data_IF_980782260100
#
_entry.id   IF_980782260100
#
_cell.length_a   1.000
_cell.length_b   1.000
_cell.length_c   1.000
_cell.angle_alpha   90.00
_cell.angle_beta   90.00
_cell.angle_gamma   90.00
#
_symmetry.space_group_name_H-M   'P 1'
#
loop_
_entity.id
_entity.type
_entity.pdbx_description
1 polymer ?
#
# COMPACT_ATOMS: atom_id res chain seq x y z
N UNK A 1 40.95 7.02 6.73
CA UNK A 1 39.80 7.27 7.14
C UNK A 1 38.68 6.52 6.96
N UNK A 2 37.90 5.62 7.59
CA UNK A 2 37.14 4.92 7.94
C UNK A 2 36.01 5.68 7.32
N UNK A 3 35.11 5.76 6.28
CA UNK A 3 33.98 6.61 6.33
C UNK A 3 33.18 5.68 6.82
N UNK A 4 32.59 6.17 8.04
CA UNK A 4 31.20 5.72 8.69
C UNK A 4 30.11 5.84 7.91
N UNK A 5 29.72 4.04 7.25
CA UNK A 5 28.84 3.97 6.32
C UNK A 5 27.86 4.59 7.46
N UNK A 6 26.93 5.22 7.15
CA UNK A 6 25.26 5.51 8.18
C UNK A 6 24.51 4.50 7.92
N UNK A 7 23.77 3.99 8.78
CA UNK A 7 23.34 3.19 9.05
C UNK A 7 22.16 3.71 7.80
N UNK A 8 22.07 2.35 7.01
CA UNK A 8 20.90 2.37 6.12
C UNK A 8 19.72 2.70 6.59
N UNK A 9 18.75 3.62 6.41
CA UNK A 9 17.80 4.03 6.74
C UNK A 9 16.54 3.17 7.01
N UNK A 10 16.48 3.10 8.56
CA UNK A 10 15.27 1.72 8.91
C UNK A 10 14.05 1.35 7.32
N UNK A 11 14.36 0.67 6.77
CA UNK A 11 13.61 0.43 5.59
C UNK A 11 11.91 0.41 6.82
N UNK A 12 10.99 1.66 5.86
CA UNK A 12 9.85 1.68 6.10
C UNK A 12 9.06 0.53 6.33
N UNK A 13 8.46 -0.04 7.21
CA UNK A 13 7.83 -0.98 7.38
C UNK A 13 5.91 -0.92 6.93
N UNK A 14 6.34 0.29 6.71
CA UNK A 14 4.96 0.66 5.65
C UNK A 14 4.90 -0.13 4.87
N UNK A 15 3.67 -0.88 4.01
CA UNK A 15 3.18 -1.09 3.36
C UNK A 15 3.42 -0.46 1.83
N UNK A 16 3.89 -0.95 0.59
CA UNK A 16 3.71 -0.17 -0.71
C UNK A 16 2.49 1.17 -0.76
N UNK A 17 1.49 -0.13 -0.58
CA UNK A 17 -0.07 0.92 -1.14
C UNK A 17 -0.58 1.83 0.27
N UNK A 18 0.03 1.53 1.19
CA UNK A 18 -0.46 2.55 2.53
C UNK A 18 0.79 4.03 1.65
N UNK A 19 1.85 3.78 1.58
CA UNK A 19 2.97 4.77 0.67
C UNK A 19 2.31 5.18 -0.16
N UNK A 20 1.51 4.47 -1.32
CA UNK A 20 1.14 5.18 -2.43
C UNK A 20 0.07 5.94 -2.29
N UNK A 21 -1.27 5.55 -1.37
CA UNK A 21 -2.32 6.22 -0.93
C UNK A 21 -1.90 7.72 -0.47
N UNK A 22 -0.99 7.60 0.41
CA UNK A 22 -0.11 8.99 0.85
C UNK A 22 -0.18 10.02 -0.20
N UNK A 23 0.76 9.24 -1.10
CA UNK A 23 1.65 10.21 -2.18
C UNK A 23 0.44 10.46 -2.80
N UNK A 24 -0.83 9.84 -3.41
CA UNK A 24 -1.90 9.85 -3.81
C UNK A 24 -2.78 10.99 -3.22
N UNK A 25 -2.98 11.41 -2.22
CA UNK A 25 -3.38 12.32 -1.16
C UNK A 25 -2.72 13.78 -1.36
N UNK A 26 -1.47 13.55 -1.20
CA UNK A 26 -0.88 14.80 -1.11
C UNK A 26 -0.78 15.60 -2.63
N UNK A 27 -0.61 14.77 -3.75
CA UNK A 27 -1.09 14.70 -5.19
C UNK A 27 -1.94 15.31 -5.05
N UNK A 28 -2.86 15.11 -5.04
CA UNK A 28 -4.31 15.51 -4.85
C UNK A 28 -4.63 16.54 -4.13
N UNK A 29 -4.68 16.59 -3.21
CA UNK A 29 -4.64 18.51 -2.40
C UNK A 29 -3.79 19.61 -3.29
N UNK A 30 -3.42 19.43 -4.00
CA UNK A 30 -2.54 20.25 -4.76
C UNK A 30 -1.28 21.32 -4.08
N UNK A 31 -0.90 20.43 -3.55
CA UNK A 31 0.44 20.96 -2.93
C UNK A 31 1.59 20.59 -3.65
N UNK A 32 1.97 20.08 -4.98
CA UNK A 32 2.51 19.57 -5.40
C UNK A 32 4.11 19.00 -4.88
N UNK A 33 3.78 17.84 -3.92
CA UNK A 33 4.87 17.38 -3.59
C UNK A 33 6.30 16.99 -4.37
N UNK A 34 7.31 17.08 -3.92
CA UNK A 34 8.10 17.10 -4.35
C UNK A 34 9.02 15.28 -4.09
N UNK A 35 9.54 14.62 -4.65
CA UNK A 35 10.32 13.19 -3.97
C UNK A 35 11.40 13.66 -2.95
N UNK A 36 11.59 14.60 -2.63
CA UNK A 36 12.12 14.98 -1.39
C UNK A 36 11.18 15.08 -0.14
N UNK A 37 10.60 15.74 -0.47
CA UNK A 37 9.75 16.06 0.56
C UNK A 37 8.41 14.77 0.66
N UNK A 38 8.09 13.83 0.09
CA UNK A 38 7.47 12.72 -0.04
C UNK A 38 8.37 11.59 0.79
N UNK A 39 9.67 11.78 0.19
CA UNK A 39 10.92 10.65 0.93
C UNK A 39 10.92 11.25 2.82
N UNK A 40 10.31 12.45 3.00
CA UNK A 40 10.64 13.11 4.41
C UNK A 40 9.56 12.71 4.78
N UNK A 41 8.49 13.31 3.97
CA UNK A 41 7.02 13.00 5.47
C UNK A 41 6.41 11.22 5.64
N UNK A 42 7.27 10.33 4.31
CA UNK A 42 7.00 8.85 4.35
C UNK A 42 8.15 8.19 5.36
N UNK A 43 9.42 8.65 5.52
CA UNK A 43 10.29 8.59 6.29
C UNK A 43 10.78 7.21 5.40
N UNK A 44 10.85 7.45 3.96
CA UNK A 44 12.08 6.49 2.76
C UNK A 44 12.99 7.45 1.96
N UNK A 45 13.42 6.67 1.10
CA UNK A 45 14.53 7.12 0.61
C UNK A 45 13.68 7.75 -0.97
N UNK A 46 14.59 9.07 -1.68
CA UNK A 46 14.04 9.34 -2.72
C UNK A 46 14.14 8.01 -3.91
N UNK A 47 15.04 7.12 -4.14
CA UNK A 47 14.51 6.05 -4.72
C UNK A 47 13.20 5.32 -4.41
N UNK A 48 12.94 4.90 -3.26
CA UNK A 48 11.89 4.28 -3.10
C UNK A 48 10.43 5.59 -3.56
N UNK A 49 10.52 6.72 -3.20
CA UNK A 49 9.42 7.45 -4.12
C UNK A 49 9.55 7.61 -5.73
N UNK A 50 10.43 7.42 -6.41
CA UNK A 50 10.51 7.34 -7.45
C UNK A 50 10.18 6.09 -8.00
N UNK A 51 10.42 5.01 -7.80
CA UNK A 51 9.60 3.76 -7.22
C UNK A 51 8.50 4.01 -7.22
N UNK A 52 7.71 4.23 -6.48
CA UNK A 52 6.14 4.23 -6.10
C UNK A 52 5.52 4.92 -6.93
N UNK A 53 6.33 6.24 -7.61
CA UNK A 53 5.67 6.87 -8.18
C UNK A 53 5.50 6.28 -9.70
N UNK A 54 6.23 6.19 -10.19
CA UNK A 54 6.88 5.21 -11.52
C UNK A 54 5.92 3.78 -11.69
N UNK A 55 5.41 3.02 -10.55
CA UNK A 55 4.39 2.21 -10.27
C UNK A 55 2.81 2.41 -10.43
N UNK A 56 2.81 3.49 -9.79
CA UNK A 56 1.58 4.66 -9.57
C UNK A 56 1.50 4.94 -11.16
N UNK A 57 1.62 5.39 -12.48
CA UNK A 57 2.10 6.02 -13.66
C UNK A 57 2.06 4.38 -14.62
N UNK A 58 2.70 3.96 -14.21
CA UNK A 58 2.89 2.65 -15.33
C UNK A 58 1.77 1.19 -14.92
N UNK A 59 1.51 0.99 -13.78
CA UNK A 59 1.36 0.07 -13.08
C UNK A 59 -0.88 0.31 -12.59
N UNK A 60 -1.02 1.71 -12.48
CA UNK A 60 -2.12 1.82 -12.37
C UNK A 60 -2.64 2.76 -13.05
N UNK A 61 -2.20 3.51 -13.77
CA UNK A 61 -2.71 4.37 -15.20
C UNK A 61 -2.78 5.81 -14.24
N UNK A 62 -2.18 5.89 -13.72
CA UNK A 62 -2.53 7.47 -12.74
C UNK A 62 -1.47 8.03 -13.35
N UNK A 63 -2.44 9.32 -13.81
CA UNK A 63 -2.29 9.90 -14.81
C UNK A 63 -0.54 11.45 -14.07
N UNK A 64 -0.03 10.67 -13.14
CA UNK A 64 1.29 11.89 -12.59
C UNK A 64 2.46 11.94 -13.58
N UNK A 65 2.51 13.39 -13.58
CA UNK A 65 3.47 14.13 -13.95
C UNK A 65 4.75 14.92 -12.94
N UNK A 66 5.67 15.13 -13.44
CA UNK A 66 6.77 16.22 -12.18
C UNK A 66 6.21 17.78 -13.52
N UNK A 67 5.92 18.55 -12.78
CA UNK A 67 5.87 19.81 -13.14
C UNK A 67 6.98 21.33 -12.78
N UNK A 68 8.21 21.25 -13.55
CA UNK A 68 8.80 22.00 -13.37
C UNK A 68 8.88 23.54 -12.58
N UNK A 69 7.60 23.99 -13.22
CA UNK A 69 6.79 25.31 -12.92
C UNK A 69 6.79 25.19 -11.02
N UNK A 70 6.28 24.28 -10.45
CA UNK A 70 6.20 23.89 -9.09
C UNK A 70 7.38 23.33 -8.63
N UNK A 71 8.02 22.64 -9.27
CA UNK A 71 9.05 21.70 -8.63
C UNK A 71 8.08 20.48 -8.10
N UNK A 72 7.09 20.13 -8.40
CA UNK A 72 6.48 18.90 -7.58
C UNK A 72 5.89 18.59 -8.52
N UNK A 73 5.28 17.04 -7.77
CA UNK A 73 4.68 15.93 -9.13
C UNK A 73 2.73 16.38 -9.21
N UNK A 74 1.81 16.63 -9.86
CA UNK A 74 0.64 16.76 -10.32
C UNK A 74 -0.02 15.83 -11.16
N UNK A 75 -1.64 15.89 -10.94
CA UNK A 75 -1.90 15.04 -11.90
C UNK A 75 -2.29 15.73 -12.88
N UNK A 76 -1.94 14.95 -14.60
CA UNK A 76 -2.80 15.84 -15.61
C UNK A 76 -3.96 15.94 -15.70
N UNK A 77 -5.02 15.39 -15.18
CA UNK A 77 -6.23 15.03 -15.30
C UNK A 77 -6.94 14.56 -13.47
N UNK A 78 -8.23 15.49 -13.72
CA UNK A 78 -8.94 15.29 -12.05
C UNK A 78 -8.86 13.67 -11.85
N UNK A 79 -8.47 13.01 -10.64
CA UNK A 79 -8.41 11.72 -10.59
C UNK A 79 -9.39 11.55 -8.94
N UNK A 80 -10.35 10.90 -9.19
CA UNK A 80 -11.26 10.98 -8.08
C UNK A 80 -10.80 9.71 -7.31
N UNK A 81 -10.65 8.49 -7.58
CA UNK A 81 -10.81 7.75 -6.18
C UNK A 81 -9.25 7.03 -6.89
N UNK A 82 -8.15 6.52 -5.90
CA UNK A 82 -7.20 5.60 -5.76
C UNK A 82 -7.59 4.69 -6.34
N UNK A 83 -6.72 3.87 -7.49
CA UNK A 83 -6.90 2.43 -8.36
C UNK A 83 -7.40 1.44 -7.04
N UNK A 84 -8.36 0.79 -6.39
CA UNK A 84 -7.97 0.19 -5.19
C UNK A 84 -8.03 -1.27 -5.54
N UNK A 85 -7.31 -2.65 -5.87
CA UNK A 85 -6.87 -3.31 -5.66
C UNK A 85 -8.49 -4.29 -5.80
N UNK A 86 -8.98 -4.55 -7.11
CA UNK A 86 -10.31 -5.15 -7.60
C UNK A 86 -10.29 -6.36 -7.30
N UNK A 87 -10.86 -6.97 -6.09
CA UNK A 87 -11.22 -8.12 -5.47
C UNK A 87 -12.30 -8.91 -5.65
N UNK A 88 -12.74 -10.02 -6.56
CA UNK A 88 -13.62 -10.49 -6.54
C UNK A 88 -14.26 -11.03 -5.53
N UNK A 89 -15.70 -11.53 -5.25
CA UNK A 89 -16.76 -12.40 -4.72
C UNK A 89 -16.02 -13.58 -4.42
N UNK A 90 -15.63 -14.19 -5.46
CA UNK A 90 -15.08 -15.53 -5.38
C UNK A 90 -13.67 -15.24 -4.80
N UNK A 91 -12.62 -14.69 -4.85
CA UNK A 91 -11.26 -14.32 -4.31
C UNK A 91 -11.31 -13.80 -2.60
N UNK A 92 -12.62 -12.87 -2.39
CA UNK A 92 -12.70 -12.66 -1.17
C UNK A 92 -13.48 -13.58 -0.42
N UNK A 93 -14.34 -14.40 -1.26
CA UNK A 93 -14.51 -15.97 -0.26
C UNK A 93 -13.48 -16.89 -0.27
N UNK A 94 -12.66 -17.37 -1.17
CA UNK A 94 -11.30 -17.71 -1.36
C UNK A 94 -10.29 -17.75 0.21
N UNK A 95 -10.59 -16.20 0.05
CA UNK A 95 -9.84 -15.42 1.31
C UNK A 95 -10.31 -15.97 2.54
N UNK A 96 -11.41 -16.35 2.92
CA UNK A 96 -12.27 -15.95 4.24
C UNK A 96 -11.67 -17.84 4.23
N UNK A 97 -12.17 -18.65 3.38
CA UNK A 97 -11.87 -20.00 3.49
C UNK A 97 -10.46 -20.25 3.98
N UNK A 98 -9.40 -19.81 3.39
CA UNK A 98 -8.17 -19.36 3.46
C UNK A 98 -7.60 -19.20 5.17
N UNK A 99 -8.68 -18.16 5.66
CA UNK A 99 -8.11 -17.85 6.99
C UNK A 99 -8.79 -18.77 8.00
N UNK A 100 -10.05 -19.76 8.07
CA UNK A 100 -10.45 -20.42 8.33
C UNK A 100 -9.60 -22.26 8.55
N UNK A 101 -9.45 -22.34 7.23
CA UNK A 101 -8.22 -23.51 7.22
C UNK A 101 -7.00 -23.27 8.26
N UNK A 102 -6.79 -22.03 8.52
CA UNK A 102 -5.67 -21.68 9.29
C UNK A 102 -6.08 -21.76 10.32
N UNK A 103 -7.14 -21.74 11.14
CA UNK A 103 -7.46 -22.11 12.49
C UNK A 103 -7.30 -23.57 12.88
N UNK A 104 -7.01 -24.44 11.71
CA UNK A 104 -6.99 -25.70 11.84
C UNK A 104 -5.17 -26.30 12.16
N UNK A 105 -5.08 -24.70 11.83
CA UNK A 105 -2.95 -25.41 12.79
C UNK A 105 -3.08 -24.23 14.23
N UNK A 106 -3.67 -23.81 14.96
CA UNK A 106 -3.82 -23.43 16.05
C UNK A 106 -3.49 -24.42 17.20
N UNK A 107 -2.25 -24.15 17.42
CA UNK A 107 -1.27 -24.96 18.46
C UNK A 107 -0.36 -26.08 17.90
N UNK A 108 0.24 -25.47 16.90
CA UNK A 108 1.11 -26.24 16.08
C UNK A 108 1.94 -25.22 15.26
N UNK A 109 3.65 -25.63 15.37
CA UNK A 109 4.30 -24.86 15.15
C UNK A 109 4.29 -23.93 13.53
N UNK A 110 2.89 -24.22 12.67
CA UNK A 110 2.66 -23.21 12.02
C UNK A 110 1.74 -22.50 11.98
N UNK A 111 1.34 -21.87 13.17
CA UNK A 111 0.09 -21.19 13.46
C UNK A 111 0.97 -19.76 13.34
N UNK A 112 2.13 -19.73 14.00
CA UNK A 112 2.53 -18.07 13.75
C UNK A 112 3.22 -17.53 12.83
N UNK A 113 3.18 -18.77 12.19
CA UNK A 113 4.09 -18.30 10.53
C UNK A 113 3.05 -17.91 9.48
N UNK A 114 2.03 -18.76 9.96
CA UNK A 114 0.83 -18.67 8.82
C UNK A 114 0.17 -17.64 8.92
N UNK A 115 -0.37 -17.07 10.29
CA UNK A 115 -0.66 -15.87 10.87
C UNK A 115 -0.15 -14.37 10.27
N UNK A 116 1.46 -14.66 10.42
CA UNK A 116 2.06 -13.64 10.05
C UNK A 116 2.35 -13.45 8.90
N UNK A 117 2.52 -14.55 7.89
CA UNK A 117 2.40 -14.39 6.17
C UNK A 117 0.94 -13.61 6.19
N UNK A 118 0.35 -14.53 6.37
CA UNK A 118 -1.47 -13.52 5.76
C UNK A 118 -1.85 -12.53 6.09
N UNK A 119 -1.19 -11.99 7.73
CA UNK A 119 -1.59 -10.21 8.10
C UNK A 119 -0.86 -9.40 6.66
N UNK A 120 0.65 -9.92 6.52
CA UNK A 120 1.69 -9.52 5.53
C UNK A 120 0.92 -9.10 4.35
N UNK A 121 0.41 -9.88 3.71
CA UNK A 121 -0.13 -9.95 2.55
C UNK A 121 -2.05 -8.85 2.77
N UNK A 122 -2.79 -9.50 3.66
CA UNK A 122 -3.51 -8.40 4.02
C UNK A 122 -3.54 -6.84 4.56
N UNK A 123 -2.24 -6.83 5.18
CA UNK A 123 -2.21 -5.11 5.71
C UNK A 123 -2.24 -4.06 4.43
N UNK A 124 -1.83 -4.52 3.30
CA UNK A 124 -1.76 -3.81 2.20
C UNK A 124 -2.91 -3.72 1.66
N UNK A 125 -3.89 -4.04 1.83
CA UNK A 125 -5.29 -4.12 1.42
C UNK A 125 -6.16 -3.81 2.77
N UNK A 126 -5.60 -3.49 3.47
CA UNK A 126 -6.35 -3.39 4.77
C UNK A 126 -7.74 -2.33 5.02
N UNK A 127 -7.91 -1.35 4.30
CA UNK A 127 -8.61 -0.23 4.43
C UNK A 127 -10.01 -0.63 3.67
N UNK A 128 -9.74 -1.44 2.35
CA UNK A 128 -10.56 -2.02 1.19
C UNK A 128 -10.97 -3.27 1.85
N UNK A 129 -10.09 -4.30 2.18
CA UNK A 129 -10.67 -5.79 2.37
C UNK A 129 -11.89 -5.39 4.16
N UNK A 130 -11.41 -4.71 4.48
CA UNK A 130 -12.22 -4.73 6.08
C UNK A 130 -13.10 -4.29 5.79
N UNK A 131 -13.83 -3.42 4.90
CA UNK A 131 -14.94 -2.43 4.40
C UNK A 131 -15.88 -3.69 4.08
N UNK A 132 -15.17 -4.26 2.96
CA UNK A 132 -16.10 -5.45 2.44
C UNK A 132 -16.20 -6.71 3.09
N UNK A 133 -15.17 -7.12 3.85
CA UNK A 133 -15.56 -8.16 4.84
C UNK A 133 -16.78 -8.28 5.50
N UNK A 134 -16.47 -6.74 6.62
CA UNK A 134 -18.17 -6.43 7.33
C UNK A 134 -19.12 -6.78 6.73
N UNK A 135 -19.01 -6.32 5.55
CA UNK A 135 -20.47 -6.41 4.63
C UNK A 135 -20.63 -8.12 4.33
N UNK A 136 -19.85 -8.97 4.28
CA UNK A 136 -19.87 -9.79 3.22
C UNK A 136 -19.88 -10.67 5.05
N UNK A 137 -19.54 -10.48 6.06
CA UNK A 137 -20.37 -11.22 7.58
C UNK A 137 -21.19 -11.29 7.98
N UNK A 138 -22.04 -10.28 7.56
CA UNK A 138 -22.92 -9.95 7.79
C UNK A 138 -24.31 -10.48 6.89
N UNK A 139 -23.63 -10.65 5.62
CA UNK A 139 -24.49 -11.42 5.04
C UNK A 139 -24.71 -12.91 4.67
N UNK A 140 -23.32 -13.37 5.46
CA UNK A 140 -22.83 -14.63 5.45
C UNK A 140 -22.67 -15.24 6.59
N UNK A 141 -24.02 -15.09 7.69
CA UNK A 141 -24.35 -15.80 9.31
C UNK A 141 -24.56 -17.21 8.78
N UNK A 142 -23.75 -18.08 8.98
CA UNK A 142 -23.97 -19.56 8.92
C UNK A 142 -24.62 -19.89 10.27
#
# INVERSE_FOLDING_TARGET
MAKRSKPSPKQSTRPPIERMLKIHNLIKSGSHPNATLLACELEVTTKTIYRDIAFMRDRMDLPVEFEAAYNGYHYLEEVGQFPTVNITEGELFAMLVAEKAMQQYRGTNFEKPLLSAFRKVTEGLTDTISFNLDDFDSSISF
#
